data_IF_402299680399
#
_entry.id   IF_402299680399
#
_cell.length_a   1.000
_cell.length_b   1.000
_cell.length_c   1.000
_cell.angle_alpha   90.00
_cell.angle_beta   90.00
_cell.angle_gamma   90.00
#
_symmetry.space_group_name_H-M   'P 1'
#
loop_
_entity.id
_entity.type
_entity.pdbx_description
1 polymer ?
#
# COMPACT_ATOMS: atom_id res chain seq x y z
N UNK A 1 28.43 21.72 5.98
CA UNK A 1 27.47 21.72 6.92
C UNK A 1 25.83 22.42 6.44
N UNK A 2 26.28 23.32 6.42
CA UNK A 2 24.35 24.17 5.92
C UNK A 2 23.83 23.39 5.06
N UNK A 3 24.35 22.63 3.87
CA UNK A 3 23.92 22.48 3.16
C UNK A 3 23.19 20.44 3.30
N UNK A 4 24.25 20.31 4.08
CA UNK A 4 23.87 18.55 5.19
C UNK A 4 22.48 18.94 5.72
N UNK A 5 21.96 19.74 6.22
CA UNK A 5 21.02 20.17 7.44
C UNK A 5 19.61 20.77 6.67
N UNK A 6 20.33 21.81 5.53
CA UNK A 6 19.22 21.75 4.39
C UNK A 6 18.43 20.70 3.88
N UNK A 7 19.49 19.56 3.16
CA UNK A 7 18.99 18.59 2.52
C UNK A 7 18.25 17.75 3.83
N UNK A 8 18.48 17.63 4.74
CA UNK A 8 17.87 16.76 6.03
C UNK A 8 16.82 17.40 6.58
N UNK A 9 16.60 18.71 6.71
CA UNK A 9 15.06 19.58 6.65
C UNK A 9 14.43 19.15 5.26
N UNK A 10 14.96 19.44 4.52
CA UNK A 10 14.36 18.75 2.95
C UNK A 10 13.52 17.62 3.00
N UNK A 11 14.15 16.43 3.67
CA UNK A 11 13.86 14.97 3.53
C UNK A 11 13.01 15.30 4.44
N UNK A 12 13.08 15.31 5.81
CA UNK A 12 12.22 15.50 6.82
C UNK A 12 11.07 16.34 6.54
N UNK A 13 10.65 17.18 5.79
CA UNK A 13 9.64 18.11 5.61
C UNK A 13 8.95 16.90 4.30
N UNK A 14 9.61 16.79 3.12
CA UNK A 14 8.78 15.78 2.65
C UNK A 14 8.51 14.57 2.63
N UNK A 15 9.18 13.95 3.86
CA UNK A 15 8.56 12.67 4.66
C UNK A 15 7.63 13.05 4.80
N UNK A 16 7.51 14.11 6.04
CA UNK A 16 6.05 14.88 7.12
C UNK A 16 5.19 14.93 6.19
N UNK A 17 5.03 15.71 4.54
CA UNK A 17 3.94 15.37 3.49
C UNK A 17 3.56 14.13 2.94
N UNK A 18 4.44 13.09 2.60
CA UNK A 18 4.31 11.76 1.95
C UNK A 18 3.33 11.22 3.39
N UNK A 19 3.37 11.40 4.70
CA UNK A 19 3.27 11.18 5.42
C UNK A 19 1.59 11.03 5.74
N UNK A 20 1.63 12.36 5.49
CA UNK A 20 0.07 13.75 5.60
C UNK A 20 -1.00 12.77 4.43
N UNK A 21 -0.35 12.83 3.56
CA UNK A 21 -0.74 12.53 2.25
C UNK A 21 -1.46 10.98 2.37
N UNK A 22 -0.60 9.93 2.27
CA UNK A 22 -0.75 9.02 3.12
C UNK A 22 -1.87 8.45 3.80
N UNK A 23 -1.86 9.44 5.15
CA UNK A 23 -2.87 8.76 6.04
C UNK A 23 -4.34 9.58 5.39
N UNK A 24 -4.05 10.94 4.79
CA UNK A 24 -5.06 11.49 3.69
C UNK A 24 -5.87 11.03 2.91
N UNK A 25 -4.64 10.43 2.06
CA UNK A 25 -5.88 9.55 1.05
C UNK A 25 -6.36 7.46 1.04
N UNK A 26 -5.04 7.21 1.77
CA UNK A 26 -5.16 5.87 1.90
C UNK A 26 -5.96 5.30 3.29
N UNK A 27 -5.90 6.26 4.60
CA UNK A 27 -6.54 6.10 5.98
C UNK A 27 -5.54 4.91 6.69
N UNK A 28 -4.62 4.76 5.61
CA UNK A 28 -3.46 3.58 6.21
C UNK A 28 -2.13 4.32 6.98
N UNK A 29 -1.73 3.92 8.05
CA UNK A 29 -0.79 4.36 9.19
C UNK A 29 0.39 3.97 8.06
N UNK A 30 1.36 5.02 8.56
CA UNK A 30 2.65 4.66 6.98
C UNK A 30 3.41 3.94 7.58
N UNK A 31 3.63 3.11 8.74
CA UNK A 31 4.43 2.00 8.89
C UNK A 31 3.93 0.50 8.59
N UNK A 32 2.39 0.36 8.53
CA UNK A 32 2.02 -0.23 7.25
C UNK A 32 2.36 -0.39 5.90
N UNK A 33 2.11 0.93 4.73
CA UNK A 33 2.71 1.03 3.64
C UNK A 33 4.04 0.49 3.66
N UNK A 34 4.73 1.27 4.41
CA UNK A 34 6.19 0.97 4.11
C UNK A 34 6.52 -0.52 4.65
N UNK A 35 6.09 -1.25 5.24
CA UNK A 35 5.96 -2.58 5.14
C UNK A 35 5.62 -3.39 4.32
N UNK A 36 4.28 -3.14 3.84
CA UNK A 36 3.23 -3.63 2.80
C UNK A 36 4.15 -3.32 1.26
N UNK A 37 5.41 -2.09 1.47
CA UNK A 37 6.45 -1.90 0.26
C UNK A 37 7.17 -2.84 0.25
N UNK A 38 8.04 -2.67 1.56
CA UNK A 38 9.06 -3.61 1.64
C UNK A 38 9.18 -5.21 1.57
N UNK A 39 8.03 -5.56 1.48
CA UNK A 39 7.85 -7.30 1.79
C UNK A 39 7.54 -7.29 -0.09
N UNK A 40 6.90 -6.43 -0.88
CA UNK A 40 6.50 -6.35 -1.78
C UNK A 40 7.62 -6.50 -2.70
N UNK A 41 8.77 -5.33 -2.52
CA UNK A 41 9.90 -5.57 -3.53
C UNK A 41 10.92 -6.46 -3.06
N UNK A 42 10.91 -7.31 -2.12
CA UNK A 42 11.74 -8.21 -1.77
C UNK A 42 10.97 -9.51 -2.66
N UNK A 43 9.46 -9.60 -2.71
CA UNK A 43 8.75 -10.74 -3.55
C UNK A 43 9.30 -10.64 -4.75
N UNK A 44 8.59 -9.75 -5.21
CA UNK A 44 9.01 -9.15 -6.75
C UNK A 44 9.71 -8.07 -7.01
N UNK A 45 10.62 -8.08 -7.51
CA UNK A 45 11.53 -7.60 -8.39
C UNK A 45 11.34 -6.44 -9.59
N UNK A 46 10.22 -6.99 -9.97
CA UNK A 46 9.57 -5.67 -10.78
C UNK A 46 9.25 -4.01 -10.41
N UNK A 47 8.85 -4.53 -8.82
CA UNK A 47 8.63 -3.26 -8.18
C UNK A 47 9.77 -2.53 -7.36
N UNK A 48 11.08 -3.09 -7.70
CA UNK A 48 12.11 -2.25 -7.48
C UNK A 48 12.70 -1.06 -8.57
N UNK A 49 12.91 -0.25 -8.20
CA UNK A 49 13.36 0.77 -8.96
C UNK A 49 14.52 0.45 -9.86
N UNK A 50 14.60 0.49 -11.28
CA UNK A 50 15.56 0.09 -11.90
C UNK A 50 16.12 1.21 -13.32
N UNK A 51 17.06 0.83 -13.96
CA UNK A 51 17.37 1.66 -15.05
C UNK A 51 16.78 1.45 -16.12
N UNK A 52 15.75 1.04 -17.44
CA UNK A 52 16.17 0.39 -18.33
C UNK A 52 16.85 0.85 -19.21
N UNK A 53 16.63 0.28 -20.48
CA UNK A 53 17.84 -0.22 -21.67
C UNK A 53 18.23 0.98 -21.99
N UNK A 54 17.90 1.92 -22.01
CA UNK A 54 18.21 3.42 -22.31
C UNK A 54 18.88 4.36 -21.28
N UNK A 55 19.08 3.33 -20.17
CA UNK A 55 19.49 3.98 -18.85
C UNK A 55 18.57 5.48 -17.85
N UNK A 56 17.24 5.29 -18.49
CA UNK A 56 16.49 5.88 -17.98
C UNK A 56 15.88 5.68 -16.64
N UNK A 57 16.06 6.16 -15.60
CA UNK A 57 15.39 5.81 -14.07
C UNK A 57 13.92 5.30 -14.71
N UNK A 58 13.44 4.18 -14.19
CA UNK A 58 11.96 3.59 -14.20
C UNK A 58 11.16 4.19 -12.58
N UNK A 59 9.73 3.71 -12.49
CA UNK A 59 8.88 4.14 -11.56
C UNK A 59 9.35 3.63 -10.09
N UNK A 60 9.44 4.93 -9.26
CA UNK A 60 9.62 4.24 -7.84
C UNK A 60 8.54 3.16 -7.29
N UNK A 61 8.99 2.63 -6.62
CA UNK A 61 8.54 1.31 -6.04
C UNK A 61 6.79 2.07 -5.19
N UNK A 62 6.85 3.09 -4.55
CA UNK A 62 6.08 4.04 -3.45
C UNK A 62 5.31 4.40 -5.27
N UNK A 63 5.40 4.86 -5.98
CA UNK A 63 4.54 5.16 -7.12
C UNK A 63 4.08 4.19 -7.43
N UNK A 64 4.59 3.16 -8.14
CA UNK A 64 3.58 1.90 -8.23
C UNK A 64 2.56 1.14 -7.05
N UNK A 65 2.80 1.11 -6.03
CA UNK A 65 1.88 0.94 -5.00
C UNK A 65 0.93 2.08 -4.72
N UNK A 66 1.43 3.20 -4.69
CA UNK A 66 0.08 4.16 -4.74
C UNK A 66 -0.77 4.47 -5.58
N UNK A 67 -0.54 4.66 -6.95
CA UNK A 67 -1.32 3.80 -7.97
C UNK A 67 -2.23 2.39 -7.86
N UNK A 68 -1.98 1.57 -7.41
CA UNK A 68 -2.42 0.42 -7.15
C UNK A 68 -3.28 0.45 -6.42
N UNK A 69 -3.18 0.91 -5.16
CA UNK A 69 -3.70 1.35 -4.07
C UNK A 69 -4.88 1.94 -4.11
N UNK A 70 -4.59 2.80 -4.78
CA UNK A 70 -5.76 4.44 -5.39
C UNK A 70 -6.96 3.48 -6.36
N UNK A 71 -6.15 2.28 -7.34
CA UNK A 71 -7.24 1.54 -8.26
C UNK A 71 -8.22 0.71 -7.08
N UNK A 72 -7.28 -0.01 -6.22
CA UNK A 72 -7.99 -0.97 -4.72
C UNK A 72 -9.23 -0.11 -4.20
N UNK A 73 -8.40 1.69 -3.79
CA UNK A 73 -9.45 1.79 -3.01
C UNK A 73 -10.35 2.53 -3.67
N UNK A 74 -10.78 3.14 -5.07
CA UNK A 74 -11.87 3.48 -5.50
C UNK A 74 -12.61 2.68 -6.33
N UNK A 75 -12.12 1.11 -6.23
CA UNK A 75 -12.78 0.26 -7.30
C UNK A 75 -13.01 1.47 -8.88
N UNK A 76 -12.09 2.51 -9.27
CA UNK A 76 -12.25 3.38 -10.72
C UNK A 76 -11.67 1.66 -11.80
N UNK A 77 -12.45 2.57 -12.46
CA UNK A 77 -12.00 2.03 -14.14
C UNK A 77 -10.58 2.49 -14.78
N UNK A 78 -10.10 1.60 -15.45
CA UNK A 78 -8.75 1.69 -15.60
C UNK A 78 -8.00 3.25 -16.20
N UNK A 79 -9.54 3.49 -17.07
CA UNK A 79 -9.64 5.00 -17.65
C UNK A 79 -9.40 6.31 -16.81
N UNK A 80 -9.90 5.91 -15.80
CA UNK A 80 -9.68 6.81 -14.53
C UNK A 80 -8.39 6.63 -14.35
N UNK A 81 -7.88 6.21 -13.78
CA UNK A 81 -5.85 5.71 -13.55
C UNK A 81 -5.13 6.80 -14.35
N UNK A 82 -5.36 6.96 -15.07
CA UNK A 82 -4.37 8.02 -15.83
C UNK A 82 -3.95 9.32 -15.04
N UNK A 83 -5.43 9.58 -14.86
CA UNK A 83 -5.23 11.32 -14.44
C UNK A 83 -4.33 11.03 -12.78
N UNK A 84 -4.79 10.13 -12.47
CA UNK A 84 -4.39 9.69 -10.50
C UNK A 84 -2.78 9.80 -10.64
N UNK A 85 -2.33 9.10 -11.71
CA UNK A 85 -1.16 8.38 -10.96
C UNK A 85 -0.29 8.66 -12.44
N UNK A 86 -0.68 9.58 -13.73
CA UNK A 86 0.38 9.84 -14.77
C UNK A 86 1.38 8.67 -15.20
N UNK A 87 0.71 7.36 -14.78
CA UNK A 87 1.56 6.34 -15.02
C UNK A 87 1.29 5.58 -15.70
N UNK A 88 1.14 5.02 -17.37
CA UNK A 88 0.62 4.41 -18.37
C UNK A 88 -0.72 3.32 -17.71
N UNK A 89 -1.49 3.25 -18.71
CA UNK A 89 -2.28 2.18 -17.96
C UNK A 89 -2.27 0.97 -17.81
N UNK A 90 -1.36 0.23 -19.22
CA UNK A 90 -0.88 -0.54 -18.80
C UNK A 90 0.33 -1.61 -17.88
N UNK A 91 1.12 -0.27 -17.52
CA UNK A 91 2.27 -0.21 -16.30
C UNK A 91 1.41 -0.59 -14.75
N UNK A 92 0.33 0.12 -15.36
CA UNK A 92 -0.40 0.47 -13.71
C UNK A 92 -1.33 -1.27 -13.22
N UNK A 93 -1.66 -1.33 -14.30
CA UNK A 93 -2.70 -2.86 -14.49
C UNK A 93 -1.65 -4.03 -14.37
N UNK A 94 -0.29 -3.93 -14.85
CA UNK A 94 0.74 -4.95 -14.61
C UNK A 94 1.21 -4.71 -13.35
N UNK A 95 1.35 -3.46 -12.44
CA UNK A 95 1.89 -3.49 -11.53
C UNK A 95 0.56 -4.20 -10.08
N UNK A 96 -0.66 -3.80 -10.44
CA UNK A 96 -1.99 -4.16 -9.59
C UNK A 96 -2.03 -5.53 -10.08
N UNK A 97 -2.15 -6.33 -11.12
CA UNK A 97 -1.83 -8.04 -11.29
C UNK A 97 -1.16 -8.68 -10.18
N UNK A 98 0.30 -7.78 -10.50
CA UNK A 98 1.66 -8.93 -9.78
C UNK A 98 1.65 -8.39 -8.22
N UNK A 99 0.55 -6.83 -7.62
CA UNK A 99 0.48 -6.77 -6.26
C UNK A 99 -0.30 -7.61 -5.36
N UNK A 100 -1.46 -8.08 -6.19
CA UNK A 100 -2.34 -9.08 -5.72
C UNK A 100 -1.72 -10.51 -5.92
N UNK A 101 -1.18 -10.54 -6.85
CA UNK A 101 -0.20 -11.89 -6.51
C UNK A 101 0.67 -12.27 -5.25
N UNK A 102 1.16 -11.39 -5.20
CA UNK A 102 2.38 -10.78 -3.77
C UNK A 102 1.44 -10.74 -2.47
N UNK A 103 0.84 -10.00 -2.37
CA UNK A 103 -0.28 -9.87 -1.19
C UNK A 103 -0.75 -11.08 -1.25
N UNK A 104 -1.63 -11.95 -1.97
CA UNK A 104 -2.09 -13.59 -1.32
C UNK A 104 -0.55 -13.90 -1.17
N UNK A 105 0.06 -14.25 -1.98
CA UNK A 105 1.48 -15.36 -1.61
C UNK A 105 1.70 -15.08 0.01
N UNK A 106 1.87 -13.92 0.05
CA UNK A 106 2.74 -13.38 1.18
C UNK A 106 1.51 -13.06 2.90
N UNK A 107 0.39 -13.16 2.55
CA UNK A 107 -0.16 -12.71 3.43
C UNK A 107 -1.52 -13.69 3.64
N UNK A 108 -2.01 -14.40 2.73
CA UNK A 108 -2.92 -14.90 2.50
C UNK A 108 -3.17 -16.39 3.88
N UNK A 109 -1.88 -16.96 4.81
CA UNK A 109 -1.62 -17.78 5.91
C UNK A 109 -1.76 -16.57 7.12
N UNK A 110 -2.04 -15.45 7.03
CA UNK A 110 -1.91 -14.80 8.13
C UNK A 110 -3.03 -13.81 8.24
N UNK A 111 -3.49 -13.63 7.05
CA UNK A 111 -4.38 -11.89 6.80
C UNK A 111 -5.85 -12.31 6.10
N UNK A 112 -5.53 -13.85 5.05
CA UNK A 112 -6.77 -13.90 4.41
C UNK A 112 -7.33 -15.54 4.54
N UNK A 113 -6.90 -15.90 4.96
CA UNK A 113 -7.59 -17.34 5.73
C UNK A 113 -8.58 -16.85 6.41
N UNK A 114 -9.73 -17.99 6.41
CA UNK A 114 -10.87 -18.47 7.85
C UNK A 114 -9.71 -17.65 8.96
N UNK A 115 -10.90 -16.81 9.50
CA UNK A 115 -10.47 -16.68 10.45
C UNK A 115 -10.55 -17.73 12.12
N UNK A 116 -9.71 -17.67 12.92
CA UNK A 116 -9.79 -18.94 13.87
C UNK A 116 -10.58 -18.65 14.89
N UNK A 117 -11.09 -19.04 15.76
CA UNK A 117 -12.20 -18.82 17.14
C UNK A 117 -11.49 -17.96 17.88
N UNK A 118 -9.55 -18.16 17.64
CA UNK A 118 -9.45 -17.00 18.55
C UNK A 118 -9.21 -15.39 17.82
N UNK A 119 -9.13 -15.75 16.51
CA UNK A 119 -8.77 -14.32 15.79
C UNK A 119 -10.31 -13.40 15.99
N UNK A 120 -11.20 -14.54 15.79
CA UNK A 120 -12.91 -13.86 16.19
C UNK A 120 -13.33 -13.63 17.99
N UNK A 121 -12.68 -14.06 18.77
CA UNK A 121 -12.91 -13.59 20.14
C UNK A 121 -12.10 -12.24 20.79
N UNK A 122 -10.55 -12.26 19.71
CA UNK A 122 -9.91 -10.67 20.14
C UNK A 122 -11.20 -9.63 18.62
N UNK A 123 -11.62 -9.96 17.73
CA UNK A 123 -12.63 -8.97 17.22
C UNK A 123 -13.20 -8.64 18.14
N UNK A 124 -13.95 -9.74 18.78
CA UNK A 124 -15.50 -9.13 19.76
C UNK A 124 -14.78 -8.65 20.34
N UNK A 125 -13.92 -8.82 21.71
CA UNK A 125 -13.08 -7.64 22.51
C UNK A 125 -12.69 -6.37 22.60
N UNK A 126 -12.32 -6.08 20.80
CA UNK A 126 -11.93 -5.00 19.93
C UNK A 126 -13.53 -4.63 19.75
N UNK A 127 -14.98 -4.84 19.50
CA UNK A 127 -15.79 -4.27 19.10
C UNK A 127 -16.96 -4.39 20.18
N UNK A 128 -16.72 -4.73 21.71
CA UNK A 128 -17.06 -4.86 22.71
C UNK A 128 -16.46 -3.38 23.44
N UNK A 129 -15.34 -2.86 23.50
CA UNK A 129 -14.72 -1.70 23.41
C UNK A 129 -14.93 -1.08 23.07
N UNK A 130 -15.51 -1.09 21.70
CA UNK A 130 -15.96 -0.17 20.94
C UNK A 130 -17.60 0.22 21.23
N UNK A 131 -18.32 -0.53 21.87
CA UNK A 131 -19.87 -0.58 21.82
C UNK A 131 -20.49 -1.30 21.13
N UNK A 132 -19.82 -1.87 20.01
CA UNK A 132 -20.68 -2.86 19.71
C UNK A 132 -20.75 -4.27 19.57
N UNK A 133 -20.84 -4.79 20.40
CA UNK A 133 -21.03 -6.25 20.94
C UNK A 133 -22.16 -7.45 20.13
N UNK A 134 -22.77 -7.08 19.40
CA UNK A 134 -23.07 -7.77 18.12
C UNK A 134 -22.70 -8.08 16.74
N UNK A 135 -21.47 -7.95 16.21
CA UNK A 135 -20.88 -6.91 15.41
C UNK A 135 -20.50 -9.11 13.95
N UNK A 136 -20.92 -9.66 14.96
CA UNK A 136 -20.04 -11.17 13.66
C UNK A 136 -21.21 -12.22 13.01
N UNK A 137 -22.60 -11.60 13.64
CA UNK A 137 -23.68 -12.55 13.30
C UNK A 137 -23.57 -12.02 11.31
N UNK A 138 -22.85 -11.87 10.89
CA UNK A 138 -23.06 -11.84 9.71
C UNK A 138 -22.08 -12.14 8.69
N UNK A 139 -21.39 -13.05 9.54
CA UNK A 139 -20.01 -13.62 9.03
C UNK A 139 -20.27 -15.09 8.49
N UNK A 140 -20.96 -15.73 8.43
CA UNK A 140 -21.82 -17.11 8.41
C UNK A 140 -21.43 -17.01 6.81
#
# INVERSE_FOLDING_TARGET
MRRCLERQERETNERSRRRAERQRRYRMQPHLFNKVMHDICNYDAYFVQKCDAAGVLGLLPEQKLTAVMRMLAYGSSVDQVDEIARIGKSTTLEALVRFCDAVETLYTRDYLRRPTPKDLQRLLQKAEARGFPGMIGSIN
#
